data_IF_236828998434
#
_entry.id   IF_236828998434
#
_cell.length_a   1.000
_cell.length_b   1.000
_cell.length_c   1.000
_cell.angle_alpha   90.00
_cell.angle_beta   90.00
_cell.angle_gamma   90.00
#
_symmetry.space_group_name_H-M   'P 1'
#
loop_
_entity.id
_entity.type
_entity.pdbx_description
1 polymer ?
#
# COMPACT_ATOMS: atom_id res chain seq x y z
N UNK A 1 -16.64 2.97 21.75
CA UNK A 1 -16.02 3.07 20.74
C UNK A 1 -16.78 1.46 19.32
N UNK A 2 -17.09 1.80 18.36
CA UNK A 2 -17.45 0.56 17.84
C UNK A 2 -16.67 -0.30 17.49
N UNK A 3 -16.58 -1.27 18.46
CA UNK A 3 -15.73 -2.42 18.19
C UNK A 3 -15.81 -3.11 16.95
N UNK A 4 -14.30 -3.32 16.00
CA UNK A 4 -14.13 -3.73 15.07
C UNK A 4 -14.14 -5.28 15.19
N UNK A 5 -15.08 -5.78 14.85
CA UNK A 5 -15.57 -7.08 15.22
C UNK A 5 -14.32 -8.41 14.42
N UNK A 6 -13.43 -7.96 13.38
CA UNK A 6 -12.53 -8.64 12.99
C UNK A 6 -11.55 -8.44 13.39
N UNK A 7 -10.47 -7.19 14.32
CA UNK A 7 -9.79 -6.87 14.81
C UNK A 7 -8.79 -7.77 15.54
N UNK A 8 -9.54 -8.23 16.43
CA UNK A 8 -9.63 -9.76 17.65
C UNK A 8 -8.92 -10.71 16.90
N UNK A 9 -9.43 -11.49 15.76
CA UNK A 9 -9.22 -12.07 14.85
C UNK A 9 -7.97 -12.25 13.51
N UNK A 10 -7.94 -10.86 13.05
CA UNK A 10 -7.18 -10.81 12.00
C UNK A 10 -5.87 -10.49 13.00
N UNK A 11 -5.79 -9.23 13.94
CA UNK A 11 -4.40 -8.73 14.24
C UNK A 11 -3.60 -9.92 14.96
N UNK A 12 -4.43 -11.09 15.71
CA UNK A 12 -3.07 -12.24 16.15
C UNK A 12 -2.83 -12.94 15.04
N UNK A 13 -3.49 -13.41 14.04
CA UNK A 13 -3.21 -14.09 13.05
C UNK A 13 -2.18 -13.48 12.49
N UNK A 14 -2.09 -11.82 12.16
CA UNK A 14 -1.06 -11.22 10.98
C UNK A 14 -0.11 -11.20 12.26
N UNK A 15 0.28 -10.66 13.74
CA UNK A 15 1.39 -10.95 14.49
C UNK A 15 1.73 -12.27 14.73
N UNK A 16 0.89 -13.67 14.49
CA UNK A 16 1.65 -15.13 14.42
C UNK A 16 2.30 -15.21 12.85
N UNK A 17 1.63 -14.78 11.78
CA UNK A 17 2.50 -14.97 10.45
C UNK A 17 3.80 -14.04 10.21
N UNK A 18 3.74 -12.62 11.51
CA UNK A 18 4.87 -11.76 11.04
C UNK A 18 5.57 -12.59 12.46
N UNK A 19 5.35 -13.06 13.02
CA UNK A 19 5.99 -13.90 14.52
C UNK A 19 7.02 -15.01 13.76
N UNK A 20 6.59 -15.61 12.50
CA UNK A 20 7.05 -16.86 11.55
C UNK A 20 7.64 -16.21 10.30
N UNK A 21 7.35 -15.40 10.05
CA UNK A 21 7.93 -15.17 8.96
C UNK A 21 9.66 -15.46 8.68
N UNK A 22 10.29 -15.76 8.08
CA UNK A 22 11.76 -15.59 7.50
C UNK A 22 11.75 -15.15 6.07
N UNK A 23 12.52 -14.27 5.73
CA UNK A 23 12.59 -13.78 4.18
C UNK A 23 13.21 -14.92 3.78
N UNK A 24 13.25 -14.89 2.22
CA UNK A 24 13.84 -16.02 1.25
C UNK A 24 15.16 -15.43 1.53
N UNK A 25 16.25 -16.63 1.45
CA UNK A 25 17.84 -16.62 1.34
C UNK A 25 18.31 -15.74 0.27
N UNK A 26 17.68 -15.23 -0.90
CA UNK A 26 18.25 -14.62 -1.58
C UNK A 26 17.80 -12.79 -1.89
N UNK A 27 16.70 -12.91 -0.92
CA UNK A 27 16.57 -11.34 -0.33
C UNK A 27 15.94 -11.54 1.12
N UNK A 28 17.37 -11.42 1.60
CA UNK A 28 17.22 -11.80 3.10
C UNK A 28 16.89 -10.89 4.07
N UNK A 29 16.21 -8.98 3.52
CA UNK A 29 16.07 -8.40 4.00
C UNK A 29 14.35 -8.12 3.60
N UNK A 30 13.83 -9.31 2.88
CA UNK A 30 12.65 -8.78 2.40
C UNK A 30 11.74 -8.60 3.40
N UNK A 31 10.60 -7.59 3.92
CA UNK A 31 9.83 -7.45 4.47
C UNK A 31 8.50 -8.42 4.26
N UNK A 32 7.53 -8.76 5.38
CA UNK A 32 6.42 -9.41 4.91
C UNK A 32 5.58 -8.66 4.71
N UNK A 33 5.14 -8.92 3.02
CA UNK A 33 3.85 -7.98 2.21
C UNK A 33 2.54 -8.83 3.16
N UNK A 34 1.83 -8.28 3.62
CA UNK A 34 0.38 -8.82 3.69
C UNK A 34 -0.66 -7.81 2.96
N UNK A 35 -1.36 -8.59 1.85
CA UNK A 35 -2.19 -8.06 0.89
C UNK A 35 -4.01 -8.19 1.75
N UNK A 36 -4.36 -6.94 1.93
CA UNK A 36 -5.51 -6.56 2.62
C UNK A 36 -6.63 -6.67 1.19
N UNK A 37 -7.87 -7.84 1.06
CA UNK A 37 -8.56 -7.35 0.12
C UNK A 37 -9.97 -7.77 0.88
N UNK A 38 -11.17 -7.06 0.47
CA UNK A 38 -12.49 -7.13 1.13
C UNK A 38 -13.32 -6.09 -0.35
N UNK A 39 -15.10 -6.50 0.30
CA UNK A 39 -15.98 -5.76 -0.54
C UNK A 39 -15.45 -3.63 -0.31
N UNK A 40 -16.37 -3.01 -0.75
CA UNK A 40 -16.17 -1.64 -0.13
C UNK A 40 -16.76 -1.01 1.04
N UNK A 41 -16.63 -0.41 1.79
CA UNK A 41 -17.11 -0.15 3.12
C UNK A 41 -17.06 -1.84 3.69
N UNK A 42 -16.35 -3.01 4.25
CA UNK A 42 -16.46 -3.86 4.64
C UNK A 42 -15.17 -3.52 6.20
N UNK A 43 -14.70 -1.92 6.35
CA UNK A 43 -13.92 -2.04 7.57
C UNK A 43 -12.65 -2.27 7.14
N UNK A 44 -11.44 -2.47 5.82
CA UNK A 44 -10.59 -2.76 5.31
C UNK A 44 -9.61 -1.81 6.58
N UNK A 45 -9.89 -0.35 6.00
CA UNK A 45 -9.02 1.23 6.53
C UNK A 45 -9.42 0.66 8.20
N UNK A 46 -10.37 0.61 8.96
CA UNK A 46 -10.50 0.41 10.24
C UNK A 46 -9.69 -0.98 10.63
N UNK A 47 -9.65 -1.94 10.04
CA UNK A 47 -8.71 -3.08 10.29
C UNK A 47 -7.17 -3.06 10.15
N UNK A 48 -6.54 -2.13 9.21
CA UNK A 48 -5.60 -1.50 8.63
C UNK A 48 -5.06 -0.55 9.73
N UNK A 49 -5.84 0.34 10.50
CA UNK A 49 -5.73 1.29 11.12
C UNK A 49 -5.39 0.95 13.01
N UNK A 50 -6.16 -0.53 13.15
CA UNK A 50 -6.28 -0.69 14.28
C UNK A 50 -4.86 -1.82 14.31
N UNK A 51 -4.61 -2.52 12.91
CA UNK A 51 -3.34 -3.33 13.07
C UNK A 51 -2.00 -2.39 13.12
N UNK A 52 -1.97 -1.37 12.50
CA UNK A 52 -0.97 -0.10 12.55
C UNK A 52 -0.90 0.60 13.85
N UNK A 53 -1.56 1.00 14.46
CA UNK A 53 -1.28 1.03 16.27
C UNK A 53 -0.99 -0.35 16.95
N UNK A 54 -1.09 -1.93 16.38
CA UNK A 54 -0.52 -3.19 17.29
C UNK A 54 0.99 -3.05 16.84
N UNK A 55 1.12 -2.69 15.63
CA UNK A 55 2.45 -2.99 15.01
C UNK A 55 3.27 -1.74 16.08
N UNK A 56 2.97 -0.67 16.16
CA UNK A 56 3.60 0.86 16.49
C UNK A 56 3.56 0.46 17.95
N UNK A 57 2.59 0.00 19.25
CA UNK A 57 2.64 -0.56 20.52
C UNK A 57 3.89 -1.53 20.21
N UNK A 58 4.20 -2.42 19.51
CA UNK A 58 5.24 -3.60 19.83
C UNK A 58 6.45 -3.08 18.92
N UNK A 59 6.75 -1.57 18.67
CA UNK A 59 8.16 -1.21 18.05
C UNK A 59 8.22 -2.00 16.58
N UNK A 60 7.55 -2.25 16.08
CA UNK A 60 7.67 -2.99 14.66
C UNK A 60 7.56 -1.94 13.50
N UNK A 61 8.53 -2.30 12.78
CA UNK A 61 8.26 -1.17 11.79
C UNK A 61 7.50 -0.96 10.69
N UNK A 62 6.86 -0.61 10.41
CA UNK A 62 5.57 -0.98 8.97
C UNK A 62 5.42 0.07 7.97
N UNK A 63 4.60 -0.22 6.85
CA UNK A 63 4.76 0.46 6.00
C UNK A 63 2.78 -0.07 5.53
N UNK A 64 1.81 1.34 5.01
CA UNK A 64 0.99 1.29 4.55
C UNK A 64 0.82 1.46 4.00
N UNK A 65 0.52 0.85 2.94
CA UNK A 65 -0.06 1.61 1.42
C UNK A 65 -1.60 1.14 0.64
N UNK A 66 -2.12 1.89 -0.10
CA UNK A 66 -3.22 1.54 -0.98
C UNK A 66 -2.99 1.47 -2.04
N UNK A 67 -3.61 0.24 -2.52
CA UNK A 67 -3.67 0.20 -4.31
C UNK A 67 -3.82 1.29 -4.94
N UNK A 68 -4.78 2.23 -4.07
CA UNK A 68 -5.76 3.34 -4.52
C UNK A 68 -4.46 4.82 -5.13
N UNK A 69 -3.24 4.28 -4.37
CA UNK A 69 -2.04 5.89 -4.51
C UNK A 69 -1.50 5.43 -5.82
N UNK A 70 -1.77 3.84 -6.48
CA UNK A 70 -0.92 3.59 -7.69
C UNK A 70 -1.98 3.95 -9.04
N UNK A 71 -3.20 5.16 -8.74
CA UNK A 71 -4.21 4.79 -9.54
C UNK A 71 -2.95 6.17 -10.71
N UNK A 72 -3.60 5.73 -12.36
CA UNK A 72 -2.76 6.29 -13.21
C UNK A 72 -3.21 8.29 -12.99
N UNK A 73 -2.34 8.73 -13.94
CA UNK A 73 -2.60 10.35 -13.34
C UNK A 73 -3.82 10.51 -14.55
N UNK A 74 -4.14 12.27 -13.98
CA UNK A 74 -5.44 12.06 -14.23
C UNK A 74 -5.44 12.48 -16.14
N UNK A 75 -4.18 12.86 -16.89
CA UNK A 75 -3.59 12.63 -17.89
C UNK A 75 -4.03 11.39 -19.00
N UNK A 76 -2.77 10.15 -18.18
CA UNK A 76 -2.99 9.18 -18.70
C UNK A 76 -4.56 8.35 -18.58
N UNK A 77 -5.31 8.52 -17.19
CA UNK A 77 -6.58 8.05 -17.35
C UNK A 77 -7.79 8.55 -18.09
N UNK A 78 -7.30 9.84 -18.80
CA UNK A 78 -8.22 10.46 -19.88
C UNK A 78 -7.56 10.03 -21.15
N UNK A 79 -6.29 9.74 -21.54
CA UNK A 79 -5.97 8.90 -22.43
C UNK A 79 -6.16 7.62 -22.69
N UNK A 80 -6.54 6.77 -21.07
CA UNK A 80 -7.08 5.50 -21.71
C UNK A 80 -8.62 5.64 -22.08
N UNK A 81 -9.46 6.45 -21.60
CA UNK A 81 -10.59 6.64 -22.01
C UNK A 81 -11.21 6.73 -23.21
N UNK A 82 -9.99 7.47 -23.65
CA UNK A 82 -10.49 7.57 -25.26
C UNK A 82 -10.06 6.78 -26.23
N UNK A 83 -8.94 6.11 -25.67
CA UNK A 83 -8.76 4.85 -26.38
C UNK A 83 -9.51 3.47 -26.29
N UNK A 84 -10.66 3.75 -25.11
CA UNK A 84 -11.22 2.08 -25.08
C UNK A 84 -12.78 3.69 -24.98
N UNK A 85 -13.54 4.05 -26.12
CA UNK A 85 -14.56 4.55 -26.32
C UNK A 85 -16.01 3.45 -25.72
N UNK A 86 -15.78 2.40 -26.27
CA UNK A 86 -16.84 1.21 -26.12
C UNK A 86 -16.75 1.05 -24.85
N UNK A 87 -16.05 1.29 -24.16
CA UNK A 87 -15.85 0.92 -22.45
C UNK A 87 -16.21 2.10 -21.29
N UNK A 88 -17.62 2.00 -21.08
CA UNK A 88 -17.58 3.22 -19.49
C UNK A 88 -16.82 2.78 -18.93
N UNK A 89 -15.95 1.69 -18.12
CA UNK A 89 -15.67 1.36 -16.81
C UNK A 89 -14.22 1.91 -17.05
N UNK A 90 -14.20 2.10 -17.99
CA UNK A 90 -12.50 2.83 -18.42
C UNK A 90 -12.35 4.05 -18.15
N UNK A 91 -13.57 5.04 -17.91
CA UNK A 91 -13.79 6.69 -18.06
C UNK A 91 -13.26 7.40 -16.75
N UNK A 92 -13.43 6.29 -15.48
CA UNK A 92 -12.95 6.55 -14.31
C UNK A 92 -11.97 5.81 -13.81
N UNK A 93 -11.25 6.50 -12.85
CA UNK A 93 -10.50 5.30 -11.86
C UNK A 93 -11.53 4.45 -11.05
N UNK A 94 -11.01 2.98 -10.53
CA UNK A 94 -11.59 2.12 -9.84
C UNK A 94 -11.35 0.73 -10.68
N UNK A 95 -11.92 0.70 -11.45
CA UNK A 95 -11.61 -0.62 -12.55
C UNK A 95 -10.16 -1.11 -12.65
N UNK A 96 -10.11 -2.54 -13.09
CA UNK A 96 -9.03 -3.29 -13.46
C UNK A 96 -8.17 -2.01 -14.49
N UNK A 97 -7.19 -2.48 -15.00
CA UNK A 97 -6.52 -1.34 -16.41
C UNK A 97 -6.39 0.05 -15.71
N UNK A 98 -7.19 0.53 -14.79
CA UNK A 98 -6.99 2.21 -14.35
C UNK A 98 -5.95 2.27 -13.30
N UNK A 99 -4.81 1.41 -12.76
CA UNK A 99 -3.73 1.44 -12.04
C UNK A 99 -2.44 1.46 -12.86
N UNK A 100 -1.13 2.45 -12.75
CA UNK A 100 -0.49 2.08 -12.80
C UNK A 100 0.77 1.24 -12.01
N UNK A 101 0.25 0.16 -13.15
CA UNK A 101 1.09 -1.02 -12.60
C UNK A 101 2.63 -1.09 -12.81
N UNK A 102 3.40 -0.58 -13.93
CA UNK A 102 4.54 -0.36 -13.68
C UNK A 102 5.44 0.43 -12.27
N UNK A 103 4.69 1.32 -12.50
CA UNK A 103 5.04 2.03 -10.33
C UNK A 103 4.89 1.10 -9.69
N UNK A 104 3.80 0.51 -9.77
CA UNK A 104 3.13 -0.29 -8.69
C UNK A 104 4.53 -1.08 -8.38
N UNK A 105 4.83 -2.05 -9.59
CA UNK A 105 5.73 -2.74 -9.25
C UNK A 105 7.25 -2.91 -9.42
N UNK A 106 7.64 -1.51 -9.19
CA UNK A 106 8.81 -0.88 -9.31
C UNK A 106 8.83 -0.64 -7.49
N UNK A 107 7.93 0.04 -7.29
CA UNK A 107 8.38 0.16 -5.43
C UNK A 107 7.88 -0.78 -4.89
N UNK A 108 7.01 -1.94 -5.65
CA UNK A 108 7.07 -3.15 -4.40
C UNK A 108 8.56 -3.98 -4.59
N UNK A 109 9.45 -3.63 -5.82
CA UNK A 109 10.74 -4.44 -5.45
C UNK A 109 11.49 -3.64 -5.09
N UNK A 110 11.62 -2.46 -4.51
CA UNK A 110 12.06 -1.48 -4.18
C UNK A 110 11.80 -1.76 -2.66
N UNK A 111 11.04 -1.79 -2.39
CA UNK A 111 10.54 -2.52 -0.65
C UNK A 111 11.36 -3.61 -0.71
N UNK A 112 11.27 -4.84 -1.72
CA UNK A 112 11.61 -6.01 -1.16
C UNK A 112 13.52 -6.33 -0.77
N UNK A 113 13.75 -4.78 -1.28
CA UNK A 113 15.23 -4.65 -1.84
C UNK A 113 15.44 -3.96 -0.39
N UNK A 114 14.91 -3.09 0.24
CA UNK A 114 15.34 -2.62 1.83
C UNK A 114 15.75 -1.20 1.08
N UNK A 115 15.45 -1.04 -0.11
CA UNK A 115 16.00 0.33 -1.19
C UNK A 115 15.43 1.81 -0.74
N UNK A 116 15.86 3.21 -0.70
CA UNK A 116 15.38 4.24 -0.50
C UNK A 116 13.77 3.87 -1.24
N UNK A 117 12.37 4.33 -0.94
CA UNK A 117 11.68 4.66 -1.58
C UNK A 117 10.33 5.67 -1.65
N UNK A 118 10.24 5.80 -2.98
CA UNK A 118 9.15 7.08 -2.49
C UNK A 118 7.64 6.18 -2.83
N UNK A 119 6.78 6.45 -1.92
CA UNK A 119 5.54 6.19 -2.18
C UNK A 119 4.64 6.93 -2.67
N UNK A 120 3.58 7.02 -3.38
CA UNK A 120 2.67 7.55 -4.61
C UNK A 120 1.41 8.17 -3.53
N UNK A 121 0.93 9.34 -3.53
CA UNK A 121 -0.28 9.48 -3.23
C UNK A 121 -0.82 9.96 -4.10
N UNK A 122 -2.29 9.42 -4.11
CA UNK A 122 -3.15 10.01 -4.96
C UNK A 122 -4.27 11.00 -4.00
N UNK A 123 -4.42 11.72 -5.06
CA UNK A 123 -5.55 13.19 -4.21
C UNK A 123 -7.16 12.08 -5.10
N UNK A 124 -7.40 12.04 -4.55
CA UNK A 124 -8.99 11.67 -5.02
C UNK A 124 -9.51 13.27 -5.02
N UNK A 125 -9.55 14.16 -4.46
CA UNK A 125 -10.47 15.33 -4.64
C UNK A 125 -9.72 16.05 -5.45
N UNK A 126 -8.54 16.15 -5.91
CA UNK A 126 -7.88 16.77 -7.10
C UNK A 126 -8.95 16.95 -9.22
N UNK A 127 -9.00 17.80 -9.46
CA UNK A 127 -9.71 18.09 -10.82
C UNK A 127 -11.55 17.67 -10.64
N UNK A 128 -11.91 18.47 -9.45
CA UNK A 128 -13.15 18.59 -9.26
C UNK A 128 -13.74 16.99 -8.89
N UNK A 129 -12.82 16.14 -8.03
CA UNK A 129 -13.04 14.68 -8.11
C UNK A 129 -12.77 13.69 -8.73
N UNK A 130 -12.18 14.06 -10.22
CA UNK A 130 -11.97 12.95 -10.88
C UNK A 130 -10.53 12.38 -10.51
N UNK A 131 -9.42 13.05 -9.95
CA UNK A 131 -8.66 12.56 -9.18
C UNK A 131 -7.20 13.08 -9.80
N UNK A 132 -6.07 12.67 -9.12
CA UNK A 132 -4.66 12.98 -9.45
C UNK A 132 -3.78 12.74 -9.00
N UNK A 133 -2.75 12.36 -9.45
CA UNK A 133 -1.35 11.62 -8.95
C UNK A 133 -0.93 13.14 -7.57
N UNK A 134 -0.31 12.94 -6.53
CA UNK A 134 -0.09 13.98 -5.60
C UNK A 134 1.38 14.38 -6.35
N UNK A 135 1.64 15.73 -6.02
CA UNK A 135 3.14 16.23 -6.15
C UNK A 135 4.52 15.31 -5.97
N UNK A 136 5.12 15.04 -6.03
CA UNK A 136 6.52 14.19 -5.47
C UNK A 136 6.80 14.79 -3.88
N UNK A 137 6.75 16.10 -3.56
CA UNK A 137 7.17 16.51 -2.64
C UNK A 137 6.10 16.41 -1.66
N UNK A 138 4.83 15.16 -1.51
CA UNK A 138 3.58 15.19 -0.88
C UNK A 138 4.37 13.37 -0.84
N UNK A 139 4.74 12.95 -1.33
CA UNK A 139 5.15 11.61 -1.48
C UNK A 139 5.77 10.56 -0.07
N UNK A 140 5.35 9.67 0.61
CA UNK A 140 6.25 9.39 1.77
C UNK A 140 7.18 8.60 1.19
N UNK A 141 8.60 9.55 1.46
CA UNK A 141 9.51 8.16 0.97
C UNK A 141 10.13 7.70 2.61
N UNK A 142 10.54 6.04 2.46
CA UNK A 142 11.18 5.69 3.20
C UNK A 142 12.41 5.01 2.98
N UNK A 143 13.10 4.00 3.91
CA UNK A 143 14.33 3.57 3.46
C UNK A 143 15.57 4.58 3.46
N UNK A 144 15.28 5.79 3.80
CA UNK A 144 16.57 6.49 3.34
C UNK A 144 17.68 6.65 4.28
N UNK A 145 19.02 6.77 4.22
CA UNK A 145 20.18 6.20 4.29
C UNK A 145 19.82 7.00 5.75
N UNK A 146 20.31 5.84 6.81
CA UNK A 146 20.40 6.45 8.26
C UNK A 146 18.62 6.33 8.58
N UNK A 147 17.76 6.07 8.29
CA UNK A 147 16.41 5.76 9.11
C UNK A 147 16.58 4.17 8.99
N UNK A 148 15.27 4.29 10.27
CA UNK A 148 14.61 3.07 10.35
C UNK A 148 14.15 2.00 9.21
N UNK A 149 15.12 0.82 8.72
CA UNK A 149 14.17 0.45 7.49
C UNK A 149 13.17 -0.20 7.43
N UNK A 150 11.87 -0.25 6.67
CA UNK A 150 11.36 -1.29 6.20
C UNK A 150 11.86 -2.41 5.95
N UNK A 151 12.43 -3.74 6.54
CA UNK A 151 12.82 -4.67 6.17
C UNK A 151 12.88 -5.96 7.43
N UNK A 152 12.84 -6.89 6.97
CA UNK A 152 13.19 -7.98 7.99
C UNK A 152 14.24 -7.84 8.45
N UNK A 153 14.13 -7.78 9.96
CA UNK A 153 15.22 -7.92 11.01
C UNK A 153 15.03 -8.96 11.88
N UNK A 154 15.75 -9.35 12.70
CA UNK A 154 15.79 -10.42 13.66
C UNK A 154 14.88 -10.06 14.82
N UNK A 155 13.64 -9.15 14.55
CA UNK A 155 12.34 -9.29 15.41
C UNK A 155 11.54 -8.22 14.31
N UNK A 156 10.96 -9.01 13.11
CA UNK A 156 9.85 -8.53 12.84
C UNK A 156 9.36 -7.43 12.00
N UNK A 157 9.14 -7.12 10.72
CA UNK A 157 8.59 -5.91 9.86
C UNK A 157 7.48 -6.32 8.68
N UNK A 158 6.74 -5.74 8.49
CA UNK A 158 5.66 -5.68 7.44
C UNK A 158 5.50 -4.19 6.83
N UNK A 159 5.13 -4.76 5.35
CA UNK A 159 4.56 -3.55 4.64
C UNK A 159 2.58 -4.58 4.40
N UNK A 160 1.96 -3.49 4.73
CA UNK A 160 0.56 -3.67 4.48
C UNK A 160 -0.11 -3.06 3.28
#
# INVERSE_FOLDING_TARGET
MPTDDKSPICIPFILTQLSEYCPPPTLPNCPLFIGLNGPQGIGKTTLVTALSRSLTAHDIPHLVCSIDDFYLTRNTQAALAVSHPNNPLLSHRGEPGTHDIPLLLNVLAALERGEPTDIPRYDKAAFSGLGDRAPKAEWTSVNAPGERKIQAQERYTCTV
#
